data_IF_252030723951
#
_entry.id   IF_252030723951
#
_cell.length_a   1.000
_cell.length_b   1.000
_cell.length_c   1.000
_cell.angle_alpha   90.00
_cell.angle_beta   90.00
_cell.angle_gamma   90.00
#
_symmetry.space_group_name_H-M   'P 1'
#
loop_
_entity.id
_entity.type
_entity.pdbx_description
1 polymer ?
#
# COMPACT_ATOMS: atom_id res chain seq x y z
N UNK A 1 -50.78 26.90 55.97
CA UNK A 1 -52.15 26.52 54.67
C UNK A 1 -50.87 26.16 53.65
N UNK A 2 -50.95 25.23 53.19
CA UNK A 2 -49.99 24.75 51.91
C UNK A 2 -48.97 24.60 51.26
N UNK A 3 -47.68 23.54 52.27
CA UNK A 3 -46.97 23.17 51.09
C UNK A 3 -47.04 23.62 49.90
N UNK A 4 -45.84 23.61 49.14
CA UNK A 4 -45.13 22.96 47.95
C UNK A 4 -43.86 22.90 47.72
N UNK A 5 -43.43 21.61 47.98
CA UNK A 5 -42.12 21.03 47.51
C UNK A 5 -41.55 21.11 45.98
N UNK A 6 -40.75 21.76 46.17
CA UNK A 6 -39.73 21.28 44.61
C UNK A 6 -39.17 20.16 44.21
N UNK A 7 -39.57 19.40 42.87
CA UNK A 7 -38.28 18.13 42.90
C UNK A 7 -36.99 18.29 42.71
N UNK A 8 -36.34 18.12 43.88
CA UNK A 8 -35.04 17.74 43.68
C UNK A 8 -34.62 16.20 42.43
N UNK A 9 -34.87 17.04 40.88
CA UNK A 9 -34.06 15.94 40.21
C UNK A 9 -33.01 15.31 40.16
N UNK A 10 -32.56 14.40 41.51
CA UNK A 10 -31.81 13.32 41.87
C UNK A 10 -31.27 12.87 40.21
N UNK A 11 -30.40 13.33 39.56
CA UNK A 11 -29.53 12.69 38.57
C UNK A 11 -28.79 11.74 39.44
N UNK A 12 -29.54 10.53 39.04
CA UNK A 12 -28.54 9.26 39.48
C UNK A 12 -27.47 9.12 38.12
N UNK A 13 -26.63 9.88 38.69
CA UNK A 13 -25.21 8.95 37.88
C UNK A 13 -25.09 7.37 37.98
N UNK A 14 -26.20 6.32 37.80
CA UNK A 14 -25.87 4.99 37.46
C UNK A 14 -25.77 5.01 36.08
N UNK A 15 -24.79 4.89 35.90
CA UNK A 15 -23.82 4.35 34.55
C UNK A 15 -24.44 3.58 34.61
N UNK A 16 -25.49 3.01 33.41
CA UNK A 16 -25.77 1.86 33.45
C UNK A 16 -25.24 1.28 32.30
N UNK A 17 -24.69 -0.13 33.73
CA UNK A 17 -23.46 -1.33 32.70
C UNK A 17 -24.13 -1.74 31.40
N UNK A 18 -25.43 -1.87 30.91
CA UNK A 18 -25.70 -2.15 29.62
C UNK A 18 -25.44 -0.97 28.91
N UNK A 19 -25.50 0.35 29.38
CA UNK A 19 -25.04 1.12 28.38
C UNK A 19 -23.95 1.23 28.18
N UNK A 20 -23.18 0.97 29.11
CA UNK A 20 -21.13 0.82 28.86
C UNK A 20 -21.20 0.01 27.83
N UNK A 21 -21.38 -1.49 28.02
CA UNK A 21 -21.41 -2.72 27.23
C UNK A 21 -22.17 -2.25 25.95
N UNK A 22 -23.63 -1.52 25.35
CA UNK A 22 -23.68 -1.17 24.08
C UNK A 22 -22.64 -0.01 23.94
N UNK A 23 -21.80 0.58 24.37
CA UNK A 23 -21.14 1.90 24.26
C UNK A 23 -19.55 1.20 23.75
N UNK A 24 -19.49 -0.24 24.29
CA UNK A 24 -17.72 -0.99 24.01
C UNK A 24 -18.26 -1.53 22.56
N UNK A 25 -19.69 -2.28 22.66
CA UNK A 25 -19.73 -3.17 21.89
C UNK A 25 -19.98 -2.07 20.73
N UNK A 26 -20.65 -1.36 20.65
CA UNK A 26 -21.00 0.05 19.59
C UNK A 26 -19.01 0.41 19.08
N UNK A 27 -18.31 0.93 19.81
CA UNK A 27 -17.03 1.28 19.85
C UNK A 27 -16.16 0.08 18.93
N UNK A 28 -16.00 -1.40 19.36
CA UNK A 28 -15.63 -2.36 18.93
C UNK A 28 -16.38 -2.44 17.42
N UNK A 29 -17.62 -2.64 17.13
CA UNK A 29 -18.13 -2.76 16.15
C UNK A 29 -18.05 -1.52 15.39
N UNK A 30 -17.20 -0.52 15.68
CA UNK A 30 -16.91 0.60 14.78
C UNK A 30 -14.93 0.69 14.69
N UNK A 31 -14.46 -0.15 15.10
CA UNK A 31 -13.13 -0.34 15.08
C UNK A 31 -13.20 -1.78 14.11
N UNK A 32 -14.05 -2.53 14.20
CA UNK A 32 -14.21 -3.81 13.53
C UNK A 32 -15.04 -3.83 12.51
N UNK A 33 -16.00 -3.25 12.16
CA UNK A 33 -16.62 -2.89 10.93
C UNK A 33 -16.60 -1.41 9.92
N UNK A 34 -15.42 -1.83 8.78
CA UNK A 34 -15.45 -1.05 7.49
C UNK A 34 -14.51 0.06 7.08
N UNK A 35 -14.13 1.03 8.52
CA UNK A 35 -12.95 1.82 8.14
C UNK A 35 -12.01 1.76 8.05
N UNK A 36 -11.56 1.36 6.87
CA UNK A 36 -10.20 1.48 5.59
C UNK A 36 -9.03 0.51 6.31
N UNK A 37 -8.98 -0.73 6.38
CA UNK A 37 -7.35 -1.18 6.47
C UNK A 37 -6.78 -0.99 5.62
N UNK A 38 -6.08 0.04 5.05
CA UNK A 38 -4.73 0.43 4.37
C UNK A 38 -4.00 -0.63 4.06
N UNK A 39 -4.03 -2.33 3.72
CA UNK A 39 -2.90 -3.27 3.72
C UNK A 39 -2.23 -2.65 2.37
N UNK A 40 -2.64 -2.02 1.45
CA UNK A 40 -1.47 -2.06 0.57
C UNK A 40 -1.35 -0.53 0.24
N UNK A 41 -0.51 0.11 -0.47
CA UNK A 41 -0.45 1.45 -1.40
C UNK A 41 -0.43 1.00 -3.33
N UNK A 42 -1.26 1.32 -4.07
CA UNK A 42 -1.27 0.62 -5.74
C UNK A 42 -1.54 2.25 -5.74
N UNK A 43 -0.81 2.05 -7.10
CA UNK A 43 -1.33 3.20 -8.32
C UNK A 43 -1.43 1.94 -9.70
N UNK A 44 -2.42 2.63 -10.56
CA UNK A 44 -2.67 2.02 -11.77
C UNK A 44 -2.52 3.39 -12.85
N UNK A 45 -1.30 3.20 -13.64
CA UNK A 45 -1.06 4.32 -14.80
C UNK A 45 -1.70 3.45 -16.37
N UNK A 46 -1.99 4.54 -16.98
CA UNK A 46 -2.84 3.90 -18.55
C UNK A 46 -1.69 4.84 -19.57
N UNK A 47 -1.28 4.22 -20.44
CA UNK A 47 -1.06 4.58 -21.90
C UNK A 47 -1.90 4.01 -23.05
N UNK A 48 -2.41 5.09 -23.03
CA UNK A 48 -3.37 5.28 -24.73
C UNK A 48 -2.53 5.77 -25.54
N UNK A 49 -1.07 5.85 -25.68
CA UNK A 49 -0.45 6.41 -26.90
C UNK A 49 0.40 5.21 -27.57
N UNK A 50 -0.24 5.23 -28.87
CA UNK A 50 0.16 4.13 -30.15
C UNK A 50 1.66 4.35 -30.34
N UNK A 51 2.52 3.76 -30.20
CA UNK A 51 3.94 3.74 -30.75
C UNK A 51 4.38 3.58 -31.80
N UNK A 52 4.81 4.85 -33.06
CA UNK A 52 5.02 4.89 -33.94
C UNK A 52 5.26 3.54 -34.75
N UNK A 53 5.02 3.29 -36.17
CA UNK A 53 4.85 2.16 -36.74
C UNK A 53 6.81 1.61 -36.89
N UNK A 54 7.21 2.88 -37.20
CA UNK A 54 9.01 2.31 -36.69
C UNK A 54 9.44 2.11 -35.61
N UNK A 55 8.86 2.34 -34.50
CA UNK A 55 9.33 1.86 -33.54
C UNK A 55 9.95 0.53 -32.77
N UNK A 56 11.51 0.69 -32.53
CA UNK A 56 12.09 -0.27 -32.28
C UNK A 56 11.89 -1.41 -31.00
N UNK A 57 11.99 -2.29 -31.06
CA UNK A 57 11.30 -3.29 -29.88
C UNK A 57 12.14 -2.91 -28.28
N UNK A 58 13.33 -2.19 -28.70
CA UNK A 58 14.04 -1.44 -27.59
C UNK A 58 12.77 -0.21 -27.29
N UNK A 59 12.76 0.30 -28.23
CA UNK A 59 11.98 1.96 -27.35
C UNK A 59 10.28 1.44 -27.25
N UNK A 60 10.17 0.24 -27.62
CA UNK A 60 8.82 -0.32 -27.14
C UNK A 60 9.03 -0.70 -25.60
N UNK A 61 9.79 -1.47 -25.42
CA UNK A 61 10.37 -1.94 -24.11
C UNK A 61 10.42 -0.55 -23.28
N UNK A 62 10.96 0.10 -23.80
CA UNK A 62 11.76 1.55 -22.96
C UNK A 62 9.74 2.20 -22.61
N UNK A 63 9.09 1.87 -23.30
CA UNK A 63 8.14 2.79 -23.30
C UNK A 63 6.91 2.30 -22.00
N UNK A 64 7.06 0.58 -22.26
CA UNK A 64 6.56 -0.24 -20.72
C UNK A 64 7.09 0.04 -19.46
N UNK A 65 9.02 0.17 -19.42
CA UNK A 65 9.33 0.80 -18.29
C UNK A 65 9.13 1.89 -17.62
N UNK A 66 9.28 3.14 -18.90
CA UNK A 66 8.79 4.50 -18.24
C UNK A 66 7.13 4.23 -17.52
N UNK A 67 6.50 3.75 -17.82
CA UNK A 67 4.68 3.25 -17.88
C UNK A 67 5.10 2.76 -15.96
N UNK A 68 5.59 1.86 -15.96
CA UNK A 68 6.22 1.62 -14.55
C UNK A 68 6.82 2.74 -13.69
N UNK A 69 7.84 3.49 -14.15
CA UNK A 69 8.30 4.13 -13.52
C UNK A 69 7.61 4.99 -12.71
N UNK A 70 6.40 5.43 -13.49
CA UNK A 70 5.05 6.74 -13.25
C UNK A 70 4.70 6.21 -12.56
N UNK A 71 4.06 4.71 -12.06
CA UNK A 71 2.96 4.10 -11.90
C UNK A 71 4.26 3.90 -10.15
N UNK A 72 5.40 3.47 -10.23
CA UNK A 72 6.32 3.58 -9.45
C UNK A 72 6.26 5.10 -8.32
N UNK A 73 6.15 6.28 -8.92
CA UNK A 73 6.46 7.09 -8.58
C UNK A 73 5.27 7.99 -7.67
N UNK A 74 4.18 7.49 -8.36
CA UNK A 74 2.43 7.38 -7.90
C UNK A 74 2.43 6.80 -6.82
N UNK A 75 3.02 5.58 -6.46
CA UNK A 75 2.26 4.37 -5.73
C UNK A 75 3.35 5.16 -4.25
N UNK A 76 4.50 5.77 -4.83
CA UNK A 76 5.68 6.64 -3.40
C UNK A 76 5.60 7.26 -2.92
N UNK A 77 4.61 8.42 -3.48
CA UNK A 77 4.49 9.73 -3.12
C UNK A 77 2.61 9.58 -3.20
N UNK A 78 1.93 8.38 -3.06
CA UNK A 78 0.48 8.44 -2.38
C UNK A 78 0.46 8.51 -0.93
N UNK A 79 -0.82 8.89 -0.92
CA UNK A 79 -1.16 9.18 0.85
C UNK A 79 -1.48 7.67 1.64
N UNK A 80 -1.69 6.48 0.88
CA UNK A 80 -1.64 4.92 1.03
C UNK A 80 -0.38 4.67 1.36
N UNK A 81 0.70 5.16 0.94
CA UNK A 81 2.03 4.47 1.67
C UNK A 81 2.52 5.36 2.67
N UNK A 82 1.60 6.70 3.36
CA UNK A 82 2.01 7.35 4.00
C UNK A 82 1.25 6.45 5.72
N UNK A 83 0.03 5.99 4.99
CA UNK A 83 -0.91 5.60 6.14
C UNK A 83 -0.08 3.75 6.21
N UNK A 84 0.46 3.31 5.55
CA UNK A 84 1.27 1.91 5.42
C UNK A 84 2.45 2.48 6.44
N UNK A 85 3.23 3.51 6.35
CA UNK A 85 4.49 3.92 7.20
C UNK A 85 3.90 3.85 8.74
N UNK A 86 2.95 4.85 9.06
CA UNK A 86 2.31 4.65 10.22
C UNK A 86 1.88 3.21 10.54
N UNK A 87 1.03 2.48 9.79
CA UNK A 87 0.92 1.36 10.56
C UNK A 87 1.97 0.38 10.51
N UNK A 88 2.89 0.23 10.10
CA UNK A 88 4.52 -0.14 9.62
C UNK A 88 4.99 -0.14 11.10
N UNK A 89 4.89 1.72 11.77
CA UNK A 89 5.69 1.92 12.92
C UNK A 89 4.90 0.81 14.35
N UNK A 90 3.44 0.67 13.95
CA UNK A 90 2.90 0.31 15.33
C UNK A 90 3.14 -0.99 15.28
N UNK A 91 3.56 -1.81 14.01
CA UNK A 91 3.47 -3.04 14.25
C UNK A 91 5.22 -3.15 14.56
N UNK A 92 6.25 -2.49 14.16
CA UNK A 92 7.63 -2.50 14.31
C UNK A 92 7.49 -2.22 15.69
N UNK A 93 6.54 -1.25 16.69
CA UNK A 93 7.02 -1.11 18.32
C UNK A 93 7.21 -1.80 19.09
N UNK A 94 6.24 -3.17 18.53
CA UNK A 94 6.35 -4.62 18.93
C UNK A 94 7.76 -5.47 19.02
N UNK A 95 8.27 -5.45 20.11
CA UNK A 95 9.42 -5.46 20.13
C UNK A 95 10.10 -7.06 19.96
N UNK A 96 9.20 -7.84 19.07
CA UNK A 96 9.46 -9.13 18.29
C UNK A 96 8.86 -9.27 17.21
N UNK A 97 8.06 -8.36 16.80
CA UNK A 97 7.11 -8.39 15.56
C UNK A 97 8.21 -7.71 14.30
N UNK A 98 8.41 -8.76 13.38
CA UNK A 98 8.87 -8.56 11.91
C UNK A 98 8.05 -7.98 10.93
N UNK A 99 8.28 -6.94 9.70
CA UNK A 99 7.17 -7.38 8.88
C UNK A 99 7.64 -7.96 7.57
N UNK A 100 6.20 -8.87 7.17
CA UNK A 100 6.68 -9.19 5.92
C UNK A 100 5.31 -8.11 5.09
N UNK A 101 6.01 -8.23 3.12
CA UNK A 101 5.55 -7.82 2.41
C UNK A 101 5.83 -8.16 0.94
N UNK A 102 5.06 -7.31 0.09
CA UNK A 102 5.67 -8.00 -1.75
C UNK A 102 5.02 -6.76 -1.64
N UNK A 103 6.31 -6.34 -3.19
CA UNK A 103 5.61 -5.35 -4.14
C UNK A 103 5.64 -6.52 -5.06
N UNK A 104 4.57 -6.12 -6.27
CA UNK A 104 4.04 -6.23 -7.21
C UNK A 104 3.38 -5.30 -8.96
N UNK A 105 4.35 -5.55 -10.06
CA UNK A 105 4.44 -5.48 -11.36
C UNK A 105 3.49 -5.89 -11.74
N UNK A 106 2.02 -5.62 -11.88
CA UNK A 106 1.23 -6.20 -13.18
C UNK A 106 1.03 -5.30 -14.15
N UNK A 107 0.93 -5.78 -15.73
CA UNK A 107 1.00 -5.09 -16.96
C UNK A 107 -0.10 -5.82 -18.13
N UNK A 108 -0.85 -4.78 -18.11
CA UNK A 108 -2.49 -5.14 -18.44
C UNK A 108 -2.41 -4.78 -19.99
N UNK A 109 -2.43 -5.98 -20.98
CA UNK A 109 -2.23 -5.61 -22.46
C UNK A 109 -4.10 -5.80 -23.03
N UNK A 110 -4.37 -4.21 -22.90
CA UNK A 110 -5.49 -3.55 -22.81
C UNK A 110 -6.59 -4.14 -24.44
N UNK A 111 -5.67 -4.16 -25.06
CA UNK A 111 -6.51 -4.71 -26.49
C UNK A 111 -5.70 -5.95 -27.30
N UNK A 112 -5.33 -6.59 -26.69
CA UNK A 112 -4.65 -8.28 -26.85
C UNK A 112 -5.18 -9.01 -25.84
N UNK A 113 -5.29 -10.68 -26.32
CA UNK A 113 -5.95 -11.61 -25.97
C UNK A 113 -5.14 -12.12 -24.71
N UNK A 114 -3.73 -11.40 -24.81
CA UNK A 114 -3.06 -12.48 -24.21
C UNK A 114 -3.23 -11.89 -22.83
N UNK A 115 -2.62 -12.84 -21.34
CA UNK A 115 -3.04 -12.73 -20.22
C UNK A 115 -1.98 -11.76 -19.52
N UNK A 116 -2.73 -11.25 -18.54
CA UNK A 116 -1.97 -10.07 -17.94
C UNK A 116 -0.14 -10.51 -17.35
N UNK A 117 0.65 -9.59 -17.41
CA UNK A 117 2.38 -9.59 -16.90
C UNK A 117 2.23 -9.19 -15.46
N UNK A 118 2.12 -10.44 -14.45
CA UNK A 118 2.32 -10.25 -13.38
C UNK A 118 3.87 -10.67 -12.75
N UNK A 119 4.40 -9.98 -12.29
CA UNK A 119 5.58 -10.26 -11.23
C UNK A 119 5.38 -9.48 -10.10
N UNK A 120 6.44 -10.53 -8.83
CA UNK A 120 6.50 -10.45 -7.49
C UNK A 120 7.51 -10.55 -7.21
N UNK A 121 8.00 -9.49 -5.67
CA UNK A 121 8.81 -9.47 -4.98
C UNK A 121 8.65 -9.18 -4.02
N UNK A 122 9.10 -10.37 -3.24
CA UNK A 122 8.87 -10.77 -1.67
C UNK A 122 9.72 -9.57 -0.47
N UNK A 123 9.48 -9.05 0.36
CA UNK A 123 10.81 -8.64 1.41
C UNK A 123 10.05 -8.72 2.81
N UNK A 124 11.24 -8.69 3.45
CA UNK A 124 11.09 -8.56 5.00
C UNK A 124 11.85 -7.45 5.88
N UNK A 125 10.96 -6.99 6.56
CA UNK A 125 11.81 -6.06 7.40
C UNK A 125 11.73 -6.57 9.11
N UNK A 126 12.95 -6.62 9.41
CA UNK A 126 12.93 -6.80 11.05
C UNK A 126 13.49 -5.52 11.52
N UNK A 127 13.36 -5.99 12.62
CA UNK A 127 13.63 -4.73 14.07
C UNK A 127 14.42 -4.07 13.82
N UNK A 128 16.11 -4.92 13.60
CA UNK A 128 17.37 -4.12 13.29
C UNK A 128 17.48 -3.26 12.65
N UNK A 129 16.77 -3.35 11.05
CA UNK A 129 16.65 -1.85 10.48
C UNK A 129 15.76 -1.11 10.46
N UNK A 130 14.78 -1.35 11.79
CA UNK A 130 15.00 0.20 12.17
C UNK A 130 15.70 1.19 13.05
N UNK A 131 16.48 0.03 13.44
CA UNK A 131 17.35 0.73 14.34
C UNK A 131 18.43 1.30 13.74
N UNK A 132 18.83 0.29 12.55
CA UNK A 132 19.86 1.67 11.13
C UNK A 132 19.31 2.64 10.65
N UNK A 133 18.00 2.79 10.60
CA UNK A 133 17.10 3.91 10.03
C UNK A 133 17.09 4.88 10.57
N UNK A 134 16.79 4.67 12.02
CA UNK A 134 16.69 6.10 13.01
C UNK A 134 18.39 6.17 13.20
N UNK A 135 19.32 5.86 12.93
CA UNK A 135 20.96 6.46 12.94
C UNK A 135 21.24 6.87 11.60
N UNK A 136 20.54 6.18 10.78
CA UNK A 136 20.62 7.01 9.14
C UNK A 136 20.29 8.03 8.93
N UNK A 137 19.06 8.55 8.94
CA UNK A 137 18.20 9.07 8.81
C UNK A 137 18.04 10.24 10.06
N UNK A 138 18.88 10.41 11.03
CA UNK A 138 19.31 11.69 12.26
C UNK A 138 17.77 11.57 12.92
N UNK A 139 16.57 11.11 12.42
CA UNK A 139 15.46 11.49 12.85
C UNK A 139 14.57 10.57 13.65
N UNK A 140 13.98 11.53 14.84
CA UNK A 140 13.42 10.84 15.76
C UNK A 140 12.06 9.81 15.71
N UNK A 141 11.56 10.98 14.42
CA UNK A 141 10.11 10.82 14.11
C UNK A 141 10.15 9.51 13.57
N UNK A 142 9.00 8.79 13.87
CA UNK A 142 9.41 6.77 13.42
C UNK A 142 8.63 6.72 12.13
N UNK A 143 7.38 7.56 11.90
CA UNK A 143 6.64 7.55 10.70
C UNK A 143 7.72 7.80 9.37
N UNK A 144 8.75 9.03 9.47
CA UNK A 144 9.63 9.40 8.34
C UNK A 144 10.77 8.32 8.21
N UNK A 145 10.76 7.19 9.34
CA UNK A 145 11.32 6.41 9.05
C UNK A 145 11.08 5.11 8.61
N UNK A 146 10.04 4.72 8.67
CA UNK A 146 9.28 3.94 8.39
C UNK A 146 8.63 4.05 6.25
N UNK A 147 8.51 5.37 6.50
CA UNK A 147 7.92 5.84 5.28
C UNK A 147 9.50 5.42 4.43
N UNK A 148 10.79 5.90 4.81
CA UNK A 148 11.86 5.51 4.02
C UNK A 148 12.39 4.40 3.63
N UNK A 149 12.32 3.25 4.79
CA UNK A 149 11.88 1.77 4.62
C UNK A 149 11.29 1.52 3.30
N UNK A 150 9.88 1.62 3.33
CA UNK A 150 9.21 1.10 2.49
C UNK A 150 9.15 2.22 1.29
N UNK A 151 10.18 3.11 0.68
CA UNK A 151 10.38 3.35 -0.14
C UNK A 151 11.71 2.50 -0.84
N UNK A 152 12.23 2.20 0.18
CA UNK A 152 13.45 1.71 -0.92
C UNK A 152 13.32 0.06 -0.83
N UNK A 153 12.14 -0.43 0.03
CA UNK A 153 11.75 -1.82 -0.08
C UNK A 153 10.71 -1.76 -1.75
N UNK A 154 10.12 -0.73 -2.13
CA UNK A 154 9.05 -0.58 -3.06
C UNK A 154 10.09 -0.21 -4.72
N UNK A 155 11.27 0.65 -4.29
CA UNK A 155 12.39 0.65 -5.24
C UNK A 155 13.11 -0.45 -5.54
N UNK A 156 13.28 -1.37 -4.86
CA UNK A 156 13.89 -2.47 -5.15
C UNK A 156 13.19 -3.59 -5.54
N UNK A 157 11.67 -3.65 -4.88
CA UNK A 157 10.61 -4.77 -5.45
C UNK A 157 10.50 -4.78 -6.73
N UNK A 158 10.32 -3.43 -6.64
CA UNK A 158 9.88 -3.03 -8.41
C UNK A 158 10.96 -2.90 -9.35
N UNK A 159 12.57 -3.02 -9.27
CA UNK A 159 13.12 -3.59 -10.45
C UNK A 159 13.18 -5.17 -9.95
N UNK A 160 12.97 -5.65 -8.82
CA UNK A 160 13.13 -7.15 -8.84
C UNK A 160 12.22 -8.06 -9.34
N UNK A 161 10.55 -7.47 -9.35
CA UNK A 161 9.58 -7.71 -9.95
C UNK A 161 9.33 -7.68 -11.48
N UNK A 162 10.21 -6.69 -11.67
CA UNK A 162 9.99 -6.06 -13.50
C UNK A 162 11.38 -7.06 -14.18
N UNK A 163 12.16 -7.33 -13.70
CA UNK A 163 13.29 -8.27 -13.93
C UNK A 163 12.64 -9.66 -14.00
N UNK A 164 11.81 -10.43 -13.23
CA UNK A 164 11.74 -11.25 -13.49
C UNK A 164 10.03 -11.68 -14.87
N UNK A 165 9.52 -10.17 -14.75
CA UNK A 165 8.56 -10.55 -15.80
C UNK A 165 8.86 -9.56 -17.16
N UNK A 166 10.55 -8.91 -17.16
CA UNK A 166 10.58 -8.65 -18.27
C UNK A 166 10.75 -9.67 -19.70
N UNK A 167 11.22 -10.74 -19.41
CA UNK A 167 11.26 -11.78 -20.34
C UNK A 167 9.87 -12.34 -21.38
N UNK A 168 8.88 -11.77 -20.86
CA UNK A 168 7.18 -11.84 -21.08
C UNK A 168 7.35 -10.85 -21.75
N UNK A 169 7.50 -9.52 -21.13
CA UNK A 169 7.27 -8.42 -22.09
C UNK A 169 7.55 -8.05 -23.24
N UNK A 170 9.20 -8.62 -23.35
CA UNK A 170 9.91 -8.97 -24.68
C UNK A 170 8.97 -9.71 -25.89
N UNK A 171 8.45 -10.85 -25.10
CA UNK A 171 7.82 -12.36 -25.96
C UNK A 171 6.31 -11.02 -26.03
N UNK A 172 5.56 -10.30 -25.34
CA UNK A 172 4.59 -9.78 -25.63
C UNK A 172 4.88 -8.70 -27.00
N UNK A 173 5.65 -7.44 -26.98
CA UNK A 173 6.66 -6.88 -28.37
C UNK A 173 6.55 -7.53 -29.17
N UNK A 174 7.56 -8.88 -29.11
CA UNK A 174 7.06 -9.93 -30.48
C UNK A 174 6.00 -9.87 -31.09
N UNK A 175 4.92 -10.57 -30.01
CA UNK A 175 3.05 -11.01 -30.39
C UNK A 175 2.64 -9.57 -30.49
N UNK A 176 3.32 -8.20 -30.48
CA UNK A 176 2.56 -7.27 -31.18
C UNK A 176 1.79 -6.76 -30.00
N UNK A 177 1.77 -7.39 -28.58
CA UNK A 177 0.29 -7.21 -27.72
C UNK A 177 0.39 -5.54 -27.23
N UNK A 178 1.60 -4.97 -27.18
CA UNK A 178 1.71 -3.37 -26.74
C UNK A 178 1.26 -2.44 -27.95
N UNK A 179 1.11 -3.18 -29.24
CA UNK A 179 0.77 -1.81 -30.10
C UNK A 179 -0.63 -1.06 -29.56
N UNK A 180 -1.38 -1.63 -28.63
CA UNK A 180 -2.69 -0.89 -28.09
C UNK A 180 -2.35 0.10 -27.01
N UNK A 181 -3.40 0.02 -26.16
CA UNK A 181 -3.05 0.39 -24.83
C UNK A 181 -2.48 -0.39 -23.65
N UNK A 182 -1.89 0.01 -23.28
CA UNK A 182 -1.11 -0.42 -21.87
C UNK A 182 -1.23 -0.10 -20.40
N UNK A 183 -1.91 -0.48 -19.81
CA UNK A 183 -1.88 -0.27 -17.88
C UNK A 183 -0.97 -1.20 -17.03
N UNK A 184 -0.49 -0.50 -16.57
CA UNK A 184 0.69 -1.31 -15.66
C UNK A 184 0.26 -0.55 -13.90
N UNK A 185 -0.13 -1.48 -13.02
CA UNK A 185 -0.12 -1.12 -11.84
C UNK A 185 1.45 -1.48 -10.81
N UNK A 186 1.32 -0.94 -9.83
CA UNK A 186 2.15 -1.24 -9.20
C UNK A 186 1.79 -1.00 -7.32
N UNK A 187 1.78 -1.97 -7.16
CA UNK A 187 1.43 -2.53 -5.48
C UNK A 187 2.46 -2.82 -4.60
N UNK A 188 2.23 -2.18 -3.31
CA UNK A 188 3.11 -2.55 -1.97
C UNK A 188 2.07 -3.26 -1.25
N UNK A 189 2.38 -4.20 -0.53
CA UNK A 189 1.83 -4.64 0.38
C UNK A 189 2.18 -4.82 1.44
N UNK A 190 2.07 -4.80 2.91
CA UNK A 190 2.36 -4.99 4.30
C UNK A 190 1.36 -5.81 5.42
N UNK A 191 2.46 -6.98 5.97
CA UNK A 191 1.59 -7.68 6.97
C UNK A 191 2.74 -7.87 7.26
N UNK A 192 1.97 -8.27 9.45
CA UNK A 192 2.85 -8.29 10.13
C UNK A 192 3.37 -10.05 10.18
N UNK A 193 4.77 -9.95 10.31
CA UNK A 193 5.69 -11.62 10.56
C UNK A 193 5.10 -11.68 11.93
N UNK A 194 4.54 -12.93 11.39
CA UNK A 194 4.26 -14.14 13.07
C UNK A 194 5.67 -14.49 13.27
#
# INVERSE_FOLDING_TARGET
MQFRLAPEVFMSFRTNPDRILDSIDRARTREDDGGGFVREASFRELDTEVPPPDSTSTERLRRIFALVERAYTATASSTDMRRLAQRFQAVGDISNHHARGDVSVAIHWMDHEREDDVGVSPFEILPKRLEEAKKENRSSRPDANALKILRAELRNGVLGAYGKIEPRIREAIRSRADLGHVAVRVTVDLRPGS
#
